data_IF_341974328878
#
_entry.id   IF_341974328878
#
_cell.length_a   1.000
_cell.length_b   1.000
_cell.length_c   1.000
_cell.angle_alpha   90.00
_cell.angle_beta   90.00
_cell.angle_gamma   90.00
#
_symmetry.space_group_name_H-M   'P 1'
#
loop_
_entity.id
_entity.type
_entity.pdbx_description
1 polymer ?
#
# COMPACT_ATOMS: atom_id res chain seq x y z
N UNK A 1 18.82 -6.24 -15.86
CA UNK A 1 17.82 -7.16 -15.20
C UNK A 1 18.97 -8.03 -13.93
N UNK A 2 20.26 -8.50 -14.14
CA UNK A 2 21.12 -9.32 -13.11
C UNK A 2 22.08 -7.98 -12.30
N UNK A 3 22.09 -6.99 -12.87
CA UNK A 3 22.97 -5.86 -11.93
C UNK A 3 22.18 -5.33 -11.18
N UNK A 4 20.80 -4.61 -11.26
CA UNK A 4 19.75 -4.21 -10.59
C UNK A 4 19.53 -5.33 -9.51
N UNK A 5 19.43 -6.89 -9.50
CA UNK A 5 19.28 -7.42 -8.45
C UNK A 5 19.93 -7.85 -7.61
N UNK A 6 21.61 -7.46 -7.88
CA UNK A 6 23.02 -7.52 -6.84
C UNK A 6 22.99 -6.11 -6.46
N UNK A 7 22.67 -4.72 -6.90
CA UNK A 7 22.54 -4.29 -6.10
C UNK A 7 20.82 -3.88 -5.20
N UNK A 8 19.85 -4.68 -5.17
CA UNK A 8 19.24 -4.49 -4.45
C UNK A 8 19.56 -5.64 -3.10
N UNK A 9 20.06 -6.32 -3.60
CA UNK A 9 20.64 -7.33 -2.40
C UNK A 9 21.88 -6.82 -1.77
N UNK A 10 22.80 -6.12 -1.92
CA UNK A 10 24.14 -5.63 -1.35
C UNK A 10 23.42 -4.16 -0.36
N UNK A 11 21.82 -4.01 -0.51
CA UNK A 11 21.46 -2.59 -0.04
C UNK A 11 20.01 -2.95 1.21
N UNK A 12 20.29 -4.13 1.35
CA UNK A 12 18.68 -4.45 1.36
C UNK A 12 17.42 -4.47 1.13
N UNK A 13 17.50 -3.31 0.10
CA UNK A 13 16.23 -2.47 -0.55
C UNK A 13 15.05 -3.48 -0.86
N UNK A 14 15.11 -4.84 -1.15
CA UNK A 14 14.20 -5.75 -1.49
C UNK A 14 13.17 -6.58 0.01
N UNK A 15 13.86 -6.22 1.15
CA UNK A 15 13.26 -6.30 2.42
C UNK A 15 12.64 -4.72 2.83
N UNK A 16 13.46 -3.90 2.76
CA UNK A 16 12.75 -2.31 3.01
C UNK A 16 11.31 -2.25 2.02
N UNK A 17 11.66 -2.66 0.59
CA UNK A 17 10.35 -2.11 -0.59
C UNK A 17 9.07 -3.14 -0.07
N UNK A 18 9.68 -4.79 0.50
CA UNK A 18 8.53 -5.41 0.96
C UNK A 18 7.85 -4.97 2.40
N UNK A 19 8.14 -4.14 2.88
CA UNK A 19 7.54 -3.40 3.84
C UNK A 19 7.11 -2.45 3.88
N UNK A 20 7.31 -1.25 3.04
CA UNK A 20 6.35 -0.60 2.41
C UNK A 20 5.50 -0.79 1.81
N UNK A 21 5.45 -1.84 0.80
CA UNK A 21 4.20 -2.50 -0.20
C UNK A 21 3.27 -3.07 1.12
N UNK A 22 3.50 -3.50 2.32
CA UNK A 22 2.63 -4.32 3.24
C UNK A 22 1.85 -3.19 3.44
N UNK A 23 2.75 -2.17 4.03
CA UNK A 23 2.26 -0.47 4.66
C UNK A 23 0.82 0.11 4.33
N UNK A 24 1.93 0.01 2.93
CA UNK A 24 1.09 1.45 2.16
C UNK A 24 0.23 0.56 1.48
N UNK A 25 0.54 -0.86 0.89
CA UNK A 25 -0.66 -1.51 0.55
C UNK A 25 -1.82 -1.85 1.48
N UNK A 26 -2.06 -2.00 2.76
CA UNK A 26 -2.56 -1.76 4.00
C UNK A 26 -3.43 -1.05 3.93
N UNK A 27 -2.62 0.57 4.17
CA UNK A 27 -3.35 1.87 4.27
C UNK A 27 -4.34 1.98 3.18
N UNK A 28 -4.08 1.64 2.15
CA UNK A 28 -4.79 1.92 0.75
C UNK A 28 -5.64 0.89 0.57
N UNK A 29 -6.07 -0.50 1.19
CA UNK A 29 -6.95 -1.06 0.93
C UNK A 29 -7.96 -0.61 2.06
N UNK A 30 -7.66 -0.28 3.25
CA UNK A 30 -8.56 0.29 4.70
C UNK A 30 -8.94 1.88 4.07
N UNK A 31 -7.80 2.63 3.41
CA UNK A 31 -8.99 3.88 3.07
C UNK A 31 -10.05 3.57 2.07
N UNK A 32 -9.68 2.40 0.77
CA UNK A 32 -10.62 1.99 -0.16
C UNK A 32 -12.22 2.14 0.43
N UNK A 33 -12.25 0.55 1.63
CA UNK A 33 -13.25 0.14 2.27
C UNK A 33 -13.69 1.17 2.97
N UNK A 34 -13.17 2.03 3.78
CA UNK A 34 -13.58 3.58 4.02
C UNK A 34 -14.58 4.21 3.11
N UNK A 35 -13.91 4.44 1.94
CA UNK A 35 -14.84 5.50 0.84
C UNK A 35 -15.84 4.21 0.77
N UNK A 36 -15.90 3.25 0.86
CA UNK A 36 -17.01 1.72 -0.15
C UNK A 36 -17.93 1.88 1.14
N UNK A 37 -17.43 1.69 2.33
CA UNK A 37 -18.40 1.61 3.59
C UNK A 37 -19.26 3.26 3.55
N UNK A 38 -18.41 3.98 3.30
CA UNK A 38 -19.41 5.60 3.56
C UNK A 38 -20.50 6.33 2.84
N UNK A 39 -20.12 5.86 1.50
CA UNK A 39 -20.70 6.11 0.38
C UNK A 39 -22.30 4.99 1.00
N UNK A 40 -21.71 4.13 0.93
CA UNK A 40 -22.99 2.77 1.57
C UNK A 40 -23.84 3.29 2.84
N UNK A 41 -23.51 3.79 3.43
CA UNK A 41 -24.28 4.19 4.58
C UNK A 41 -24.76 5.42 4.10
N UNK A 42 -24.12 6.46 3.25
CA UNK A 42 -24.94 8.01 3.16
C UNK A 42 -26.36 7.35 2.15
N UNK A 43 -26.30 6.22 1.46
CA UNK A 43 -26.96 6.18 0.59
C UNK A 43 -27.13 6.53 -0.66
N UNK A 44 -25.45 7.25 -1.33
CA UNK A 44 -25.29 7.63 -2.60
C UNK A 44 -24.00 7.57 -2.84
N UNK A 45 -24.57 5.50 -3.73
CA UNK A 45 -23.43 4.68 -4.32
C UNK A 45 -23.04 5.33 -5.99
N UNK A 46 -23.29 6.36 -6.27
CA UNK A 46 -22.60 6.57 -7.46
C UNK A 46 -21.68 6.40 -7.67
N UNK A 47 -21.30 5.59 -8.88
CA UNK A 47 -20.30 5.07 -8.86
C UNK A 47 -19.07 6.18 -9.70
N UNK A 48 -19.21 6.85 -9.61
CA UNK A 48 -18.71 8.14 -10.15
C UNK A 48 -17.91 8.86 -9.56
N UNK A 49 -18.64 9.29 -7.88
CA UNK A 49 -18.27 9.67 -6.84
C UNK A 49 -17.29 8.77 -6.24
N UNK A 50 -18.05 7.35 -6.02
CA UNK A 50 -17.10 6.07 -5.57
C UNK A 50 -15.51 6.02 -5.47
N UNK A 51 -15.45 6.40 -7.53
CA UNK A 51 -14.19 6.04 -8.06
C UNK A 51 -13.36 7.65 -8.14
N UNK A 52 -13.82 8.33 -7.82
CA UNK A 52 -13.20 9.55 -8.24
C UNK A 52 -13.04 10.01 -6.40
N UNK A 53 -13.07 9.86 -5.69
CA UNK A 53 -13.05 9.90 -4.03
C UNK A 53 -11.98 8.78 -3.82
N UNK A 54 -12.15 7.31 -4.11
CA UNK A 54 -11.35 6.50 -4.04
C UNK A 54 -10.01 6.22 -4.54
N UNK A 55 -10.25 6.40 -5.81
CA UNK A 55 -8.60 7.21 -6.81
C UNK A 55 -7.90 8.24 -6.50
N UNK A 56 -8.76 9.49 -5.89
CA UNK A 56 -8.46 10.60 -5.34
C UNK A 56 -7.16 10.11 -3.83
N UNK A 57 -8.40 10.11 -3.29
CA UNK A 57 -7.15 9.43 -2.02
C UNK A 57 -5.65 8.65 -2.06
N UNK A 58 -6.08 8.00 -2.82
CA UNK A 58 -5.26 6.74 -3.81
C UNK A 58 -3.71 6.94 -4.11
N UNK A 59 -4.30 8.14 -5.24
CA UNK A 59 -3.06 8.88 -5.75
C UNK A 59 -2.54 10.11 -4.71
N UNK A 60 -3.35 10.35 -3.78
CA UNK A 60 -2.81 11.68 -2.61
C UNK A 60 -2.04 10.68 -1.55
N UNK A 61 -2.50 9.21 -1.26
CA UNK A 61 -1.19 8.43 -0.74
C UNK A 61 0.20 8.11 -1.54
N UNK A 62 -0.48 7.64 -2.75
CA UNK A 62 0.82 7.49 -3.64
C UNK A 62 1.93 8.36 -3.60
N UNK A 63 1.34 9.75 -4.21
CA UNK A 63 2.72 11.00 -4.11
C UNK A 63 3.07 11.12 -2.72
N UNK A 64 2.06 11.38 -1.61
CA UNK A 64 2.66 11.13 -0.11
C UNK A 64 3.56 10.28 -0.03
N UNK A 65 3.09 8.84 -0.07
CA UNK A 65 4.18 8.00 0.38
C UNK A 65 5.16 7.94 -0.34
N UNK A 66 5.51 8.03 -2.09
CA UNK A 66 6.88 8.19 -2.72
C UNK A 66 7.43 9.67 -2.36
N UNK A 67 6.92 10.70 -1.91
CA UNK A 67 8.25 11.44 -1.19
C UNK A 67 9.11 11.24 -0.02
N UNK A 68 7.65 10.91 0.74
CA UNK A 68 8.32 10.73 1.69
C UNK A 68 8.98 9.29 1.98
N UNK A 69 8.57 8.05 1.90
CA UNK A 69 9.81 7.36 1.17
C UNK A 69 11.32 7.67 0.59
N UNK A 70 11.04 8.60 -0.36
CA UNK A 70 12.20 9.40 -1.19
C UNK A 70 13.01 10.03 -0.24
N UNK A 71 12.66 10.95 0.40
CA UNK A 71 13.54 11.94 1.40
C UNK A 71 14.11 11.20 2.58
N UNK A 72 13.11 10.07 2.87
CA UNK A 72 13.48 8.85 4.36
C UNK A 72 14.76 7.84 4.07
N UNK A 73 14.14 7.64 2.78
CA UNK A 73 15.31 5.98 2.77
C UNK A 73 16.81 7.62 2.02
N UNK A 74 16.73 8.28 1.36
CA UNK A 74 17.64 9.18 1.03
C UNK A 74 19.00 9.39 2.10
N UNK A 75 18.08 10.45 3.56
CA UNK A 75 18.69 10.94 4.26
C UNK A 75 19.35 9.48 5.01
N UNK A 76 18.85 8.04 5.13
CA UNK A 76 19.17 7.12 5.88
C UNK A 76 20.43 6.78 5.16
N UNK A 77 20.26 6.23 4.15
CA UNK A 77 21.32 5.93 2.82
C UNK A 77 22.77 6.93 3.02
N UNK A 78 22.67 8.30 3.18
CA UNK A 78 23.63 9.55 3.02
C UNK A 78 24.35 8.99 4.61
N UNK A 79 23.53 9.17 5.21
CA UNK A 79 23.96 8.44 6.97
C UNK A 79 24.92 7.52 6.72
N UNK A 80 24.24 6.15 6.09
CA UNK A 80 25.33 5.03 6.31
C UNK A 80 26.47 4.84 5.39
N UNK A 81 26.30 6.10 4.44
CA UNK A 81 27.49 6.36 3.63
C UNK A 81 28.46 7.06 4.18
N UNK A 82 28.31 7.94 4.67
CA UNK A 82 29.51 8.97 5.77
C UNK A 82 29.91 8.23 7.22
N UNK A 83 28.92 6.96 7.54
CA UNK A 83 29.33 5.85 8.69
C UNK A 83 30.53 4.59 8.38
N UNK A 84 30.31 4.94 6.89
CA UNK A 84 31.20 3.76 6.41
C UNK A 84 32.76 4.44 5.92
N UNK A 85 32.51 5.58 5.43
CA UNK A 85 33.76 6.63 4.89
C UNK A 85 34.53 6.86 6.46
N UNK A 86 33.36 7.19 7.00
CA UNK A 86 34.68 7.53 8.44
C UNK A 86 35.37 5.70 9.12
N UNK A 87 34.68 5.06 8.68
CA UNK A 87 35.27 3.63 9.09
C UNK A 87 36.41 3.12 8.54
N UNK A 88 36.03 3.49 6.88
CA UNK A 88 36.98 3.10 5.93
C UNK A 88 38.07 4.18 5.85
N UNK A 89 37.95 5.49 6.49
CA UNK A 89 39.31 6.35 6.13
C UNK A 89 39.38 7.03 4.60
N UNK A 90 38.08 6.69 3.87
CA UNK A 90 37.87 6.96 2.65
C UNK A 90 36.96 7.15 1.83
N UNK A 91 37.02 8.08 1.16
CA UNK A 91 35.83 8.62 -0.14
C UNK A 91 34.91 7.75 -0.62
N UNK A 92 33.84 7.37 -0.46
CA UNK A 92 32.67 6.03 -1.79
C UNK A 92 31.61 7.07 -2.41
N UNK A 93 32.08 8.40 -2.56
CA UNK A 93 30.49 8.95 -3.66
C UNK A 93 30.72 8.14 -4.89
N UNK A 94 32.09 8.04 -5.40
CA UNK A 94 31.50 7.44 -6.78
C UNK A 94 31.85 5.75 -6.70
N UNK A 95 31.48 5.47 -5.67
CA UNK A 95 31.38 3.54 -5.80
C UNK A 95 29.99 3.15 -5.75
N UNK A 96 30.17 1.88 -6.20
CA UNK A 96 29.47 1.46 -6.92
C UNK A 96 28.21 1.05 -5.32
N UNK A 97 28.43 1.33 -3.97
CA UNK A 97 27.95 1.64 -2.97
C UNK A 97 26.39 2.98 -3.05
N UNK A 98 27.43 3.72 -3.71
CA UNK A 98 26.51 4.99 -3.75
C UNK A 98 25.87 5.15 -4.19
N UNK A 99 25.78 4.31 -5.89
CA UNK A 99 25.23 3.94 -6.62
C UNK A 99 24.09 3.22 -6.29
N UNK A 100 24.48 1.95 -6.04
CA UNK A 100 23.46 0.94 -5.32
C UNK A 100 22.43 1.29 -4.17
N UNK A 101 22.95 2.32 -3.28
CA UNK A 101 21.89 3.15 -2.51
C UNK A 101 20.68 4.17 -2.90
N UNK A 102 21.49 4.81 -3.99
CA UNK A 102 20.39 5.57 -5.28
C UNK A 102 19.47 5.03 -5.49
N UNK A 103 19.93 3.54 -6.76
CA UNK A 103 18.71 2.88 -6.78
C UNK A 103 17.49 2.15 -5.92
N UNK A 104 18.40 2.51 -4.82
CA UNK A 104 17.67 1.52 -3.78
C UNK A 104 16.49 2.15 -3.07
N UNK A 105 16.87 3.58 -3.05
CA UNK A 105 15.77 5.32 -3.01
C UNK A 105 14.57 4.76 -3.58
N UNK A 106 14.92 5.03 -4.82
CA UNK A 106 14.02 4.92 -5.94
C UNK A 106 13.01 4.02 -6.64
N UNK A 107 13.61 2.80 -6.42
CA UNK A 107 12.89 1.11 -5.99
C UNK A 107 11.90 1.45 -4.72
N UNK A 108 12.65 1.81 -3.79
CA UNK A 108 11.49 1.85 -2.45
C UNK A 108 10.17 2.87 -2.51
N UNK A 109 10.67 4.27 -3.04
CA UNK A 109 9.45 5.20 -3.28
C UNK A 109 8.62 4.73 -4.01
N UNK A 110 8.96 3.90 -5.55
CA UNK A 110 8.11 3.42 -6.54
C UNK A 110 7.22 2.37 -5.88
N UNK A 111 7.45 1.48 -5.06
CA UNK A 111 6.83 0.29 -4.52
C UNK A 111 5.69 0.97 -3.52
N UNK A 112 6.39 2.18 -2.55
CA UNK A 112 5.43 2.72 -1.60
C UNK A 112 4.14 3.54 -2.71
N UNK A 113 4.54 4.11 -3.51
CA UNK A 113 3.60 5.00 -4.21
C UNK A 113 2.67 4.08 -4.58
N UNK A 114 3.22 3.00 -5.69
CA UNK A 114 2.00 2.08 -6.31
C UNK A 114 1.45 1.41 -5.41
N UNK A 115 1.46 1.14 -3.95
CA UNK A 115 0.75 0.32 -3.22
C UNK A 115 -0.52 0.64 -3.16
N UNK A 116 -1.17 1.48 -2.35
CA UNK A 116 -2.08 2.73 -2.28
C UNK A 116 -2.74 2.41 -3.29
N UNK A 117 -2.22 2.47 -4.56
CA UNK A 117 -2.91 2.74 -5.75
C UNK A 117 -3.32 1.72 -6.63
N UNK A 118 -2.67 0.54 -6.40
CA UNK A 118 -3.05 -0.92 -6.07
C UNK A 118 -3.98 -1.42 -5.91
N UNK A 119 -4.06 -1.13 -4.30
CA UNK A 119 -5.33 -1.72 -3.06
C UNK A 119 -6.42 -1.18 -3.59
N UNK A 120 -6.22 0.34 -3.73
CA UNK A 120 -7.43 0.86 -4.21
C UNK A 120 -8.23 0.09 -5.72
N UNK A 121 -7.33 0.22 -6.52
CA UNK A 121 -7.55 -0.47 -7.79
C UNK A 121 -8.22 -1.39 -7.63
N UNK A 122 -7.60 -2.62 -7.18
CA UNK A 122 -8.62 -4.34 -6.73
C UNK A 122 -9.84 -3.51 -6.19
N UNK A 123 -10.09 -2.96 -4.96
CA UNK A 123 -11.10 -2.83 -4.56
C UNK A 123 -11.94 -2.13 -5.00
N UNK A 124 -12.04 -1.15 -5.65
CA UNK A 124 -12.91 -0.24 -6.39
C UNK A 124 -13.25 -0.74 -7.76
N UNK A 125 -12.43 -1.50 -8.30
CA UNK A 125 -12.83 -2.61 -9.77
C UNK A 125 -14.04 -2.87 -10.04
N UNK A 126 -15.28 -3.52 -8.81
CA UNK A 126 -16.30 -3.38 -9.42
C UNK A 126 -17.05 -2.76 -9.71
N UNK A 127 -16.70 -1.11 -9.61
CA UNK A 127 -17.75 -0.03 -9.68
C UNK A 127 -18.01 0.56 -10.81
N UNK A 128 -16.03 0.13 -11.37
CA UNK A 128 -15.96 0.40 -12.89
C UNK A 128 -17.03 -0.50 -13.66
N UNK A 129 -16.99 -1.47 -13.51
CA UNK A 129 -18.22 -2.29 -14.27
C UNK A 129 -19.32 -1.66 -14.21
N UNK A 130 -19.84 -1.19 -12.80
CA UNK A 130 -21.52 -0.56 -12.42
C UNK A 130 -21.67 0.36 -13.58
N UNK A 131 -20.32 1.63 -13.32
CA UNK A 131 -20.15 2.18 -14.93
C UNK A 131 -20.44 1.83 -16.28
N UNK A 132 -19.70 0.51 -16.43
CA UNK A 132 -20.22 0.19 -17.99
C UNK A 132 -21.61 -0.91 -18.02
N UNK A 133 -22.35 -0.28 -16.87
CA UNK A 133 -23.65 -0.89 -17.24
C UNK A 133 -24.17 -2.82 -16.98
N UNK A 134 -22.55 -3.62 -16.42
CA UNK A 134 -22.07 -4.78 -16.26
C UNK A 134 -23.09 -5.15 -15.16
N UNK A 135 -22.88 -4.40 -14.32
CA UNK A 135 -22.86 -4.95 -12.84
C UNK A 135 -24.16 -4.28 -12.26
N UNK A 136 -25.08 -4.75 -11.64
CA UNK A 136 -25.62 -3.51 -10.37
C UNK A 136 -24.95 -2.92 -9.03
N UNK A 137 -25.44 -2.13 -8.63
CA UNK A 137 -24.70 -1.17 -7.36
C UNK A 137 -24.48 -2.02 -6.55
N UNK A 138 -25.72 -2.89 -5.93
CA UNK A 138 -25.04 -3.75 -4.29
C UNK A 138 -24.29 -4.79 -4.91
N UNK A 139 -24.61 -5.33 -6.11
CA UNK A 139 -23.51 -6.13 -6.02
C UNK A 139 -21.94 -5.90 -6.55
N UNK A 140 -21.50 -4.55 -6.93
CA UNK A 140 -20.49 -4.31 -7.11
C UNK A 140 -20.34 -3.96 -5.51
N UNK A 141 -21.06 -3.07 -4.34
CA UNK A 141 -20.78 -3.10 -2.68
C UNK A 141 -19.91 -4.50 -2.60
N UNK A 142 -20.76 -5.68 -2.31
CA UNK A 142 -20.41 -6.40 -2.00
C UNK A 142 -18.99 -7.35 -2.25
N UNK A 143 -19.14 -6.91 -3.97
CA UNK A 143 -17.58 -7.70 -4.47
C UNK A 143 -16.48 -6.60 -4.17
N UNK A 144 -16.59 -5.72 -4.03
CA UNK A 144 -15.68 -4.56 -3.49
C UNK A 144 -15.47 -4.91 -2.21
N UNK A 145 -15.85 -5.09 -1.17
CA UNK A 145 -15.81 -5.57 0.18
C UNK A 145 -14.75 -6.73 0.18
N UNK A 146 -15.58 -7.87 -1.14
CA UNK A 146 -15.10 -9.30 -0.65
C UNK A 146 -13.04 -9.32 -1.23
N UNK A 147 -13.86 -8.19 -2.27
CA UNK A 147 -11.52 -8.23 -3.20
C UNK A 147 -11.21 -7.37 -2.11
N UNK A 148 -11.31 -6.52 -1.76
CA UNK A 148 -10.47 -5.67 -0.51
C UNK A 148 -10.10 -6.47 0.70
N UNK A 149 -10.99 -7.41 1.03
CA UNK A 149 -10.81 -7.94 2.20
C UNK A 149 -9.97 -9.12 2.05
N UNK A 150 -9.72 -9.74 0.41
CA UNK A 150 -8.80 -10.93 -0.49
C UNK A 150 -7.77 -10.23 -0.57
N UNK A 151 -7.66 -9.23 -0.55
CA UNK A 151 -6.45 -8.37 -0.92
C UNK A 151 -5.82 -8.15 0.50
N UNK A 152 -6.35 -7.85 1.48
CA UNK A 152 -5.96 -7.55 2.77
C UNK A 152 -4.88 -9.19 3.00
N UNK A 153 -5.79 -10.07 2.50
CA UNK A 153 -5.69 -11.23 3.36
C UNK A 153 -4.18 -12.01 2.27
N UNK A 154 -3.96 -11.23 1.21
CA UNK A 154 -2.92 -12.07 0.43
C UNK A 154 -1.78 -10.96 1.16
N UNK A 155 -1.66 -9.94 1.79
CA UNK A 155 -0.88 -8.87 2.07
C UNK A 155 -0.49 -9.73 3.40
N UNK A 156 -1.30 -10.47 4.19
CA UNK A 156 -0.96 -10.92 5.44
C UNK A 156 0.18 -12.03 5.15
N UNK A 157 -0.25 -12.76 3.71
CA UNK A 157 0.11 -13.96 3.46
C UNK A 157 1.73 -13.67 3.16
N UNK A 158 1.82 -12.21 2.25
CA UNK A 158 3.08 -11.49 1.91
C UNK A 158 3.74 -11.33 3.74
N UNK A 159 3.14 -11.18 4.49
CA UNK A 159 3.99 -10.59 6.04
C UNK A 159 4.31 -11.81 6.63
N UNK A 160 3.10 -12.64 6.75
CA UNK A 160 3.65 -14.31 7.49
C UNK A 160 4.76 -15.07 6.18
N UNK A 161 5.07 -15.14 5.32
CA UNK A 161 6.62 -15.44 4.56
C UNK A 161 7.55 -14.28 5.01
N UNK A 162 7.43 -13.05 5.18
CA UNK A 162 8.90 -12.56 5.40
C UNK A 162 8.85 -13.02 6.87
N UNK A 163 8.28 -12.88 7.97
CA UNK A 163 8.52 -13.28 9.14
C UNK A 163 8.90 -14.53 9.37
N UNK A 164 8.75 -15.64 8.54
CA UNK A 164 8.84 -17.16 8.62
C UNK A 164 7.83 -17.33 9.47
N UNK A 165 6.69 -16.70 9.71
CA UNK A 165 5.31 -17.35 10.73
C UNK A 165 4.57 -18.04 9.86
N UNK A 166 3.10 -18.36 10.01
CA UNK A 166 1.99 -18.75 9.72
C UNK A 166 1.00 -17.79 8.87
N UNK A 167 1.23 -17.85 7.91
CA UNK A 167 0.75 -17.27 6.70
C UNK A 167 -0.67 -17.18 6.89
N UNK A 168 -1.17 -18.04 7.54
CA UNK A 168 -2.64 -18.01 7.58
C UNK A 168 -3.21 -17.20 8.56
N UNK A 169 -2.45 -17.33 9.60
CA UNK A 169 -2.70 -16.36 10.72
C UNK A 169 -2.73 -15.05 10.86
N UNK A 170 -1.23 -14.61 9.77
CA UNK A 170 -1.12 -13.26 9.19
C UNK A 170 -2.51 -12.98 8.63
N UNK A 171 -2.67 -13.32 7.16
CA UNK A 171 -3.93 -13.17 6.61
C UNK A 171 -4.89 -13.15 7.11
N UNK A 172 -5.37 -13.76 8.53
CA UNK A 172 -6.69 -13.88 9.11
C UNK A 172 -6.34 -12.89 10.12
N UNK A 173 -5.56 -12.10 10.43
CA UNK A 173 -4.98 -11.20 11.41
C UNK A 173 -5.56 -10.02 10.30
N UNK A 174 -5.16 -9.80 9.65
CA UNK A 174 -5.32 -8.80 8.57
C UNK A 174 -6.69 -8.39 8.15
N UNK A 175 -7.46 -9.34 7.94
CA UNK A 175 -8.74 -9.55 7.24
C UNK A 175 -9.93 -8.96 8.57
N UNK A 176 -9.08 -9.80 9.89
CA UNK A 176 -10.02 -9.59 11.16
C UNK A 176 -9.80 -7.64 11.40
N UNK A 177 -9.02 -6.70 10.85
CA UNK A 177 -8.22 -5.71 10.92
C UNK A 177 -9.05 -4.88 10.03
N UNK A 178 -9.63 -5.40 9.15
CA UNK A 178 -10.33 -5.26 7.55
C UNK A 178 -11.83 -4.82 7.83
N UNK A 179 -12.61 -6.18 8.74
CA UNK A 179 -13.85 -6.19 9.38
C UNK A 179 -13.91 -5.48 10.54
N UNK A 180 -13.39 -5.26 11.12
CA UNK A 180 -12.81 -4.26 12.28
C UNK A 180 -13.29 -2.80 11.98
N UNK A 181 -12.37 -2.66 11.10
CA UNK A 181 -12.70 -1.02 10.38
C UNK A 181 -14.23 -0.99 9.59
N UNK A 182 -14.14 -2.19 9.04
CA UNK A 182 -16.13 -1.68 7.94
C UNK A 182 -16.86 -1.47 9.30
N UNK A 183 -17.18 -2.27 10.35
CA UNK A 183 -17.71 -2.10 11.62
C UNK A 183 -17.86 -0.58 12.50
N UNK A 184 -16.39 0.04 12.87
CA UNK A 184 -16.25 1.11 12.92
C UNK A 184 -17.31 2.11 12.11
N UNK A 185 -17.06 2.07 10.73
CA UNK A 185 -17.54 2.95 10.02
C UNK A 185 -19.25 2.80 10.18
N UNK A 186 -19.86 1.07 9.96
CA UNK A 186 -20.83 1.49 10.28
C UNK A 186 -21.63 1.81 11.71
N UNK A 187 -20.67 1.91 12.73
CA UNK A 187 -21.37 2.84 13.88
C UNK A 187 -21.64 4.09 13.68
N UNK A 188 -20.19 4.52 13.33
CA UNK A 188 -20.28 6.03 12.85
C UNK A 188 -21.46 6.04 11.93
N UNK A 189 -21.83 5.88 10.83
CA UNK A 189 -22.29 5.99 9.82
C UNK A 189 -23.82 6.22 10.77
N UNK A 190 -24.09 5.06 11.80
CA UNK A 190 -25.37 5.09 12.61
C UNK A 190 -25.48 6.45 12.85
N UNK A 191 -24.21 6.62 14.11
CA UNK A 191 -24.18 8.53 14.64
C UNK A 191 -24.33 8.83 13.82
N UNK A 192 -23.72 9.18 12.45
CA UNK A 192 -24.64 10.37 11.97
C UNK A 192 -25.61 10.55 11.00
N UNK A 193 -26.41 9.48 11.35
CA UNK A 193 -28.13 9.44 10.40
C UNK A 193 -29.08 9.81 11.37
N UNK A 194 -28.61 9.98 13.01
CA UNK A 194 -29.39 10.61 13.84
C UNK A 194 -29.53 12.33 14.44
#
# INVERSE_FOLDING_TARGET
VRRLHRHLRVTSADEIARRYLVMNGFDGALAALGIIMAFYISGHMEPSLVLSAGFGAALAMGVSGAWGAFITERAERARKLRELEEALYTELDDSIIARASLVSVIVVALVDALAPIIAATVALSPFLFVQWKMLPRDSAFYASVGLDLGFLFILGIVLGRSARASTLIYGGLMVLIGLFTASLFLILGLSFSL
#
